data_IF_562119012092
#
_entry.id   IF_562119012092
#
_cell.length_a   1.000
_cell.length_b   1.000
_cell.length_c   1.000
_cell.angle_alpha   90.00
_cell.angle_beta   90.00
_cell.angle_gamma   90.00
#
_symmetry.space_group_name_H-M   'P 1'
#
loop_
_entity.id
_entity.type
_entity.pdbx_description
1 polymer ?
#
# COMPACT_ATOMS: atom_id res chain seq x y z
N UNK A 1 -4.08 2.98 -24.85
CA UNK A 1 -4.52 1.94 -26.26
C UNK A 1 -5.18 0.57 -26.01
N UNK A 2 -6.22 0.69 -25.38
CA UNK A 2 -6.86 -1.14 -25.39
C UNK A 2 -6.19 -2.19 -26.58
N UNK A 3 -5.40 -2.84 -26.70
CA UNK A 3 -5.41 -4.07 -27.22
C UNK A 3 -7.04 -5.23 -28.13
N UNK A 4 -7.31 -4.98 -29.26
CA UNK A 4 -8.14 -5.60 -29.87
C UNK A 4 -7.92 -7.64 -29.81
N UNK A 5 -7.07 -7.31 -29.57
CA UNK A 5 -6.19 -9.10 -29.84
C UNK A 5 -5.47 -8.75 -28.40
N UNK A 6 -5.62 -9.04 -27.50
CA UNK A 6 -4.44 -9.28 -26.60
C UNK A 6 -3.56 -10.65 -26.92
N UNK A 7 -2.21 -10.43 -26.25
CA UNK A 7 -1.15 -11.36 -26.19
C UNK A 7 -1.42 -12.51 -24.99
N UNK A 8 -1.12 -13.58 -25.06
CA UNK A 8 -1.34 -14.24 -24.18
C UNK A 8 -0.44 -13.87 -22.95
N UNK A 9 -0.69 -14.03 -21.92
CA UNK A 9 -0.53 -13.25 -20.45
C UNK A 9 0.98 -13.57 -19.96
N UNK A 10 1.18 -15.10 -20.76
CA UNK A 10 2.23 -15.36 -20.33
C UNK A 10 3.49 -15.13 -21.05
N UNK A 11 3.46 -14.09 -21.96
CA UNK A 11 4.11 -14.03 -22.92
C UNK A 11 4.48 -11.95 -23.15
N UNK A 12 3.61 -11.71 -21.86
CA UNK A 12 3.85 -10.19 -21.44
C UNK A 12 4.73 -9.86 -20.94
N UNK A 13 5.49 -8.62 -20.94
CA UNK A 13 6.91 -8.01 -20.91
C UNK A 13 6.66 -7.73 -19.14
N UNK A 14 6.61 -8.36 -18.18
CA UNK A 14 6.82 -8.71 -16.74
C UNK A 14 7.37 -7.33 -15.70
N UNK A 15 6.83 -6.17 -15.38
CA UNK A 15 7.64 -5.32 -14.57
C UNK A 15 8.19 -5.47 -13.15
N UNK A 16 8.50 -4.91 -12.50
CA UNK A 16 8.74 -4.71 -10.58
C UNK A 16 7.61 -5.08 -10.05
N UNK A 17 6.73 -4.85 -9.94
CA UNK A 17 5.72 -4.64 -9.09
C UNK A 17 4.80 -5.55 -9.53
N UNK A 18 4.35 -5.95 -10.64
CA UNK A 18 3.23 -6.90 -11.04
C UNK A 18 4.32 -7.95 -11.93
N UNK A 19 4.95 -9.42 -11.08
CA UNK A 19 5.29 -10.10 -11.44
C UNK A 19 4.64 -11.43 -12.05
N UNK A 20 5.05 -12.40 -12.93
CA UNK A 20 4.01 -13.56 -13.16
C UNK A 20 2.85 -14.22 -12.34
N UNK A 21 4.02 -14.51 -11.18
CA UNK A 21 3.13 -15.24 -10.01
C UNK A 21 2.66 -14.51 -9.38
N UNK A 22 2.57 -12.85 -8.89
CA UNK A 22 1.91 -12.14 -8.61
C UNK A 22 0.63 -11.79 -9.06
N UNK A 23 0.26 -11.80 -10.80
CA UNK A 23 -0.60 -11.86 -11.90
C UNK A 23 -1.36 -12.85 -11.58
N UNK A 24 -0.89 -14.52 -11.19
CA UNK A 24 -1.64 -15.64 -11.30
C UNK A 24 -1.97 -15.66 -10.00
N UNK A 25 -1.56 -15.03 -8.93
CA UNK A 25 -2.73 -15.08 -7.89
C UNK A 25 -3.56 -13.90 -7.87
N UNK A 26 -3.53 -13.00 -8.54
CA UNK A 26 -4.58 -12.25 -8.49
C UNK A 26 -6.05 -12.73 -9.46
N UNK A 27 -5.52 -13.38 -10.15
CA UNK A 27 -6.24 -14.23 -11.57
C UNK A 27 -6.86 -15.34 -10.92
N UNK A 28 -6.36 -16.56 -10.09
CA UNK A 28 -6.95 -17.24 -9.40
C UNK A 28 -7.85 -16.91 -8.08
N UNK A 29 -7.83 -15.63 -7.91
CA UNK A 29 -8.99 -15.10 -7.27
C UNK A 29 -10.21 -14.80 -7.64
N UNK A 30 -10.19 -14.75 -9.04
CA UNK A 30 -11.45 -15.06 -10.24
C UNK A 30 -12.24 -16.39 -10.20
N UNK A 31 -13.42 -16.09 -9.67
CA UNK A 31 -14.04 -17.68 -10.23
C UNK A 31 -14.00 -18.05 -11.24
N UNK A 32 -14.00 -19.27 -11.66
CA UNK A 32 -13.70 -19.91 -13.05
C UNK A 32 -15.01 -19.95 -14.09
N UNK A 33 -14.90 -19.49 -15.08
CA UNK A 33 -15.80 -19.60 -16.23
C UNK A 33 -16.59 -17.53 -16.41
N UNK A 34 -15.91 -16.73 -15.39
CA UNK A 34 -16.74 -15.34 -15.32
C UNK A 34 -15.43 -14.71 -16.56
N UNK A 35 -14.71 -15.22 -16.73
CA UNK A 35 -13.39 -14.44 -17.83
C UNK A 35 -13.12 -15.64 -19.00
N UNK A 36 -13.51 -15.32 -20.65
CA UNK A 36 -13.18 -15.65 -21.45
C UNK A 36 -11.26 -15.74 -21.23
N UNK A 37 -10.50 -17.05 -22.14
CA UNK A 37 -9.18 -16.47 -22.13
C UNK A 37 -9.01 -15.12 -23.06
N UNK A 38 -9.62 -14.70 -23.93
CA UNK A 38 -9.16 -13.22 -24.19
C UNK A 38 -9.33 -12.31 -22.75
N UNK A 39 -10.53 -12.19 -21.95
CA UNK A 39 -10.52 -11.17 -21.64
C UNK A 39 -9.41 -11.14 -20.19
N UNK A 40 -9.09 -12.10 -19.77
CA UNK A 40 -7.68 -12.98 -19.10
C UNK A 40 -6.46 -12.50 -19.59
N UNK A 41 -6.55 -12.57 -20.62
CA UNK A 41 -5.11 -11.90 -21.42
C UNK A 41 -5.26 -10.76 -21.41
N UNK A 42 -6.31 -9.64 -21.80
CA UNK A 42 -6.56 -8.25 -22.23
C UNK A 42 -6.70 -7.34 -20.56
N UNK A 43 -7.52 -8.26 -19.45
CA UNK A 43 -6.94 -7.97 -18.26
C UNK A 43 -5.47 -7.86 -17.72
N UNK A 44 -4.90 -8.88 -17.99
CA UNK A 44 -3.58 -9.00 -17.87
C UNK A 44 -2.10 -8.32 -18.04
N UNK A 45 -2.65 -8.17 -19.45
CA UNK A 45 -2.27 -6.73 -20.25
C UNK A 45 -2.70 -5.33 -19.50
N UNK A 46 -3.67 -4.60 -19.09
CA UNK A 46 -4.10 -3.98 -18.16
C UNK A 46 -3.30 -3.37 -16.82
N UNK A 47 -3.26 -4.73 -16.22
CA UNK A 47 -2.86 -4.83 -14.78
C UNK A 47 -1.11 -4.67 -15.04
N UNK A 48 -0.88 -5.30 -15.90
CA UNK A 48 0.63 -5.32 -15.95
C UNK A 48 1.19 -3.98 -16.45
N UNK A 49 0.50 -3.25 -17.55
CA UNK A 49 0.60 -1.89 -18.17
C UNK A 49 0.61 -0.91 -17.19
N UNK A 50 -0.25 -1.12 -15.77
CA UNK A 50 -0.46 0.32 -14.89
C UNK A 50 -0.11 -1.25 -13.55
N UNK A 51 0.74 -1.71 -13.72
CA UNK A 51 1.69 -2.19 -12.65
C UNK A 51 1.71 -1.30 -11.07
N UNK A 52 1.75 0.31 -11.54
CA UNK A 52 1.99 1.22 -10.30
C UNK A 52 0.80 1.57 -9.52
N UNK A 53 -0.49 0.80 -9.86
CA UNK A 53 -1.58 1.01 -9.36
C UNK A 53 -2.00 -0.09 -8.21
N UNK A 54 -0.69 -1.06 -8.32
CA UNK A 54 -1.47 -2.14 -7.83
C UNK A 54 -0.24 -2.28 -6.36
N UNK A 55 -0.44 -2.30 -5.29
CA UNK A 55 0.40 -2.83 -3.84
C UNK A 55 0.42 -4.20 -3.38
N UNK A 56 1.24 -5.09 -3.66
CA UNK A 56 1.10 -6.17 -2.97
C UNK A 56 1.63 -6.09 -1.91
N UNK A 57 2.58 -5.04 -1.23
CA UNK A 57 3.03 -4.56 0.79
C UNK A 57 2.82 -3.24 0.44
N UNK A 58 2.95 -2.95 1.99
CA UNK A 58 2.17 -1.64 2.47
C UNK A 58 3.52 -0.49 1.90
N UNK A 59 4.49 -1.12 1.73
CA UNK A 59 5.66 0.06 1.20
C UNK A 59 5.52 0.25 -0.20
N UNK A 60 4.66 -0.65 -1.33
CA UNK A 60 4.08 -0.34 -2.58
C UNK A 60 2.90 0.47 -2.30
N UNK A 61 2.09 1.22 -1.13
CA UNK A 61 1.11 1.40 -1.15
C UNK A 61 1.48 2.73 -1.66
N UNK A 62 0.40 3.45 -2.56
CA UNK A 62 0.58 4.85 -3.17
C UNK A 62 -0.36 5.75 -2.04
N UNK A 63 0.45 7.10 -1.92
CA UNK A 63 -0.43 8.00 -1.22
C UNK A 63 -0.99 9.17 -1.93
N UNK A 64 -1.69 10.22 -1.62
CA UNK A 64 -2.18 11.16 -2.14
C UNK A 64 -1.61 12.48 -2.99
N UNK A 65 -1.61 12.71 -3.97
CA UNK A 65 -0.68 13.77 -4.87
C UNK A 65 -1.54 15.18 -3.35
N UNK A 66 -0.18 16.06 -2.81
CA UNK A 66 -0.19 16.96 -1.87
C UNK A 66 -0.84 18.00 -3.37
N UNK A 67 -0.57 18.20 -4.21
CA UNK A 67 -1.68 19.02 -4.81
C UNK A 67 -3.26 18.70 -5.17
N UNK A 68 -3.43 17.86 -5.16
CA UNK A 68 -5.32 16.98 -5.20
C UNK A 68 -5.51 17.41 -4.17
N UNK A 69 -4.87 17.07 -3.10
CA UNK A 69 -5.16 16.71 -1.09
C UNK A 69 -4.19 17.12 -0.44
N UNK A 70 -4.47 18.53 0.09
CA UNK A 70 -3.15 19.22 0.27
C UNK A 70 -3.27 18.29 2.07
N UNK A 71 -1.87 18.97 3.30
CA UNK A 71 -2.17 18.57 3.94
C UNK A 71 -3.53 19.43 5.00
N UNK A 72 -3.74 18.32 5.80
CA UNK A 72 -5.13 18.21 6.96
C UNK A 72 -4.79 19.62 8.13
N UNK A 73 -5.15 20.81 8.05
CA UNK A 73 -5.21 21.57 9.36
C UNK A 73 -6.41 21.11 10.39
N UNK A 74 -5.35 20.97 11.27
CA UNK A 74 -6.13 20.68 12.55
C UNK A 74 -6.78 22.22 12.99
N UNK A 75 -7.94 22.18 13.36
CA UNK A 75 -8.56 23.09 13.87
C UNK A 75 -8.40 22.90 15.27
N UNK A 76 -7.92 24.34 15.96
CA UNK A 76 -7.62 24.58 17.25
C UNK A 76 -8.00 25.78 17.76
N UNK A 77 -8.53 25.50 19.21
CA UNK A 77 -8.72 26.34 20.05
C UNK A 77 -7.72 26.76 20.78
N UNK A 78 -7.87 28.26 21.84
CA UNK A 78 -6.85 28.62 22.41
C UNK A 78 -6.72 27.26 23.60
N UNK A 79 -6.02 27.03 23.93
CA UNK A 79 -5.35 25.92 25.25
C UNK A 79 -3.87 25.56 25.63
N UNK A 80 -3.63 24.81 26.57
CA UNK A 80 -2.05 23.82 26.73
C UNK A 80 -1.72 22.60 26.27
N UNK A 81 -1.14 22.13 25.49
CA UNK A 81 -0.85 20.84 25.35
C UNK A 81 -1.03 19.62 25.89
N UNK A 82 -1.45 18.99 25.34
CA UNK A 82 -1.90 17.73 26.64
C UNK A 82 -0.37 17.16 26.88
N UNK A 83 0.06 16.89 27.64
CA UNK A 83 1.01 16.25 27.83
C UNK A 83 1.19 15.05 29.35
N UNK A 84 1.23 13.35 28.71
CA UNK A 84 0.70 12.50 29.87
C UNK A 84 2.40 11.95 29.72
N UNK A 85 2.73 11.33 31.13
CA UNK A 85 3.58 10.21 31.00
C UNK A 85 3.75 9.17 30.07
N UNK A 86 4.65 8.39 28.91
CA UNK A 86 4.47 7.49 28.80
C UNK A 86 3.76 5.85 29.56
N UNK A 87 3.04 5.02 28.99
CA UNK A 87 2.69 3.88 29.55
C UNK A 87 3.58 3.22 29.48
N UNK A 88 4.24 2.23 30.78
CA UNK A 88 5.35 1.46 30.66
C UNK A 88 4.77 0.17 30.09
N UNK A 89 5.86 -0.08 28.30
CA UNK A 89 5.56 -1.39 28.11
C UNK A 89 5.91 -2.54 29.62
N UNK A 90 5.06 -3.72 29.21
CA UNK A 90 5.71 -4.54 29.68
C UNK A 90 7.01 -5.16 28.89
N UNK A 91 8.05 -6.02 29.85
CA UNK A 91 9.34 -6.40 29.33
C UNK A 91 9.09 -7.53 28.21
N UNK A 92 8.19 -8.34 28.19
CA UNK A 92 7.85 -9.13 27.78
C UNK A 92 7.13 -9.08 26.04
N UNK A 93 6.89 -7.93 26.31
CA UNK A 93 6.39 -7.77 24.79
C UNK A 93 7.50 -6.38 24.06
N UNK A 94 8.03 -5.79 25.05
CA UNK A 94 8.86 -4.99 24.40
C UNK A 94 9.76 -5.14 22.95
N UNK A 95 10.44 -6.09 22.70
CA UNK A 95 10.69 -6.62 21.33
C UNK A 95 9.50 -6.52 20.44
N UNK A 96 8.92 -6.81 20.81
CA UNK A 96 7.41 -7.18 19.29
C UNK A 96 6.76 -5.42 19.59
N UNK A 97 6.97 -4.36 20.44
CA UNK A 97 6.73 -3.10 20.19
C UNK A 97 7.59 -1.98 19.48
N UNK A 98 8.79 -2.68 19.97
CA UNK A 98 9.65 -1.92 19.19
C UNK A 98 10.30 -2.55 17.13
N UNK A 99 9.82 -3.59 16.89
CA UNK A 99 9.93 -4.24 15.74
C UNK A 99 8.88 -3.72 14.87
N UNK A 100 6.97 -3.66 15.79
CA UNK A 100 6.04 -3.15 15.45
C UNK A 100 6.62 -1.46 14.67
N UNK A 101 6.63 -0.34 15.43
CA UNK A 101 7.71 0.81 15.28
C UNK A 101 8.34 0.48 14.04
N UNK A 102 9.25 -0.12 14.05
CA UNK A 102 10.14 -0.06 12.73
C UNK A 102 9.54 -0.17 11.77
N UNK A 103 8.31 -1.05 11.72
CA UNK A 103 7.81 -1.67 10.53
C UNK A 103 6.92 -0.29 9.97
N UNK A 104 6.32 -0.23 10.90
CA UNK A 104 5.69 1.47 10.73
C UNK A 104 6.47 2.60 10.09
N UNK A 105 8.03 2.86 10.31
CA UNK A 105 8.70 4.20 10.31
C UNK A 105 8.68 3.53 8.79
N UNK A 106 9.26 2.29 8.65
CA UNK A 106 10.24 1.55 7.05
C UNK A 106 8.27 1.89 6.03
N UNK A 107 7.33 1.55 6.45
CA UNK A 107 6.11 1.82 5.88
C UNK A 107 5.74 3.41 5.70
N UNK A 108 6.37 4.33 6.23
CA UNK A 108 6.31 5.99 6.12
C UNK A 108 4.74 6.29 7.14
N UNK A 109 4.41 4.93 7.96
CA UNK A 109 3.30 6.08 8.66
C UNK A 109 3.88 6.48 9.76
N UNK A 110 5.19 6.00 10.37
CA UNK A 110 5.44 6.98 11.70
C UNK A 110 6.72 7.61 11.31
N UNK A 111 6.33 8.45 11.81
CA UNK A 111 8.12 9.56 12.38
C UNK A 111 8.85 10.19 13.13
N UNK A 112 10.09 9.89 13.63
CA UNK A 112 10.29 10.51 14.74
C UNK A 112 9.95 12.15 14.53
N UNK A 113 9.34 12.71 15.41
CA UNK A 113 9.36 14.10 16.19
C UNK A 113 9.38 14.31 17.47
N UNK A 114 9.20 15.56 17.20
CA UNK A 114 9.17 16.69 18.69
C UNK A 114 8.33 17.58 18.63
N UNK A 115 7.00 16.99 19.88
CA UNK A 115 5.79 17.28 19.72
C UNK A 115 5.50 17.92 21.42
N UNK A 116 4.96 19.07 21.43
CA UNK A 116 3.73 19.49 22.56
C UNK A 116 2.96 19.06 23.25
N UNK A 117 2.33 17.90 22.22
CA UNK A 117 1.70 17.05 22.86
C UNK A 117 1.93 15.65 22.94
N UNK A 118 1.64 14.72 23.94
CA UNK A 118 2.09 13.25 24.06
C UNK A 118 1.00 12.77 24.63
N UNK A 119 0.82 11.64 24.69
CA UNK A 119 -0.27 10.91 25.43
C UNK A 119 0.76 9.73 25.89
#
# INVERSE_FOLDING_TARGET
>A
VLPTHPIPYKQLKFGKRVTLERLEAMLAKIEPGILTPQEIDLLSFVVVSREEAFAFCYAEKGSFKREIYPDYEIPVIEHVPWQRPPIRIPFALKEQVIKQIEEEEKAGRFEPTVSSYRS
#
